data_IF_182647808202
#
_entry.id   IF_182647808202
#
_cell.length_a   1.000
_cell.length_b   1.000
_cell.length_c   1.000
_cell.angle_alpha   90.00
_cell.angle_beta   90.00
_cell.angle_gamma   90.00
#
_symmetry.space_group_name_H-M   'P 1'
#
loop_
_entity.id
_entity.type
_entity.pdbx_description
1 polymer ?
#
# COMPACT_ATOMS: atom_id res chain seq x y z
N UNK A 1 -4.84 -35.70 21.12
CA UNK A 1 -5.83 -34.67 20.27
C UNK A 1 -5.54 -33.42 20.80
N UNK A 2 -4.11 -32.54 20.52
CA UNK A 2 -3.66 -31.39 20.28
C UNK A 2 -3.49 -30.72 18.68
N UNK A 3 -3.24 -32.02 18.15
CA UNK A 3 -2.57 -30.79 16.74
C UNK A 3 -4.20 -30.22 16.07
N UNK A 4 -5.26 -30.91 16.06
CA UNK A 4 -6.15 -30.68 15.52
C UNK A 4 -7.53 -29.78 15.87
N UNK A 5 -6.68 -29.12 17.00
CA UNK A 5 -7.52 -28.26 17.72
C UNK A 5 -6.78 -26.81 17.11
N UNK A 6 -5.48 -26.32 16.92
CA UNK A 6 -4.38 -25.78 16.95
C UNK A 6 -3.99 -25.57 15.52
N UNK A 7 -4.57 -26.18 14.72
CA UNK A 7 -3.63 -26.33 13.08
C UNK A 7 -4.04 -24.87 12.47
N UNK A 8 -5.13 -24.33 13.18
CA UNK A 8 -4.88 -22.82 12.37
C UNK A 8 -3.72 -21.56 12.95
N UNK A 9 -3.24 -22.02 14.30
CA UNK A 9 -2.60 -21.44 14.42
C UNK A 9 -0.71 -21.87 14.31
N UNK A 10 -0.91 -23.21 13.27
CA UNK A 10 0.45 -23.49 12.72
C UNK A 10 0.28 -23.15 11.32
N UNK A 11 -0.95 -23.02 10.67
CA UNK A 11 -1.33 -22.38 9.53
C UNK A 11 -0.95 -20.56 9.56
N UNK A 12 -0.79 -20.12 10.63
CA UNK A 12 -0.74 -18.82 10.65
C UNK A 12 1.01 -18.39 10.51
N UNK A 13 1.28 -19.46 11.39
CA UNK A 13 2.98 -19.59 11.91
C UNK A 13 3.51 -19.66 9.95
N UNK A 14 2.95 -20.64 9.24
CA UNK A 14 3.69 -21.16 7.85
C UNK A 14 3.13 -19.97 6.88
N UNK A 15 2.16 -19.22 6.99
CA UNK A 15 1.86 -18.02 6.21
C UNK A 15 2.85 -17.35 6.54
N UNK A 16 3.14 -16.87 7.73
CA UNK A 16 3.90 -15.57 8.19
C UNK A 16 5.02 -15.85 7.86
N UNK A 17 5.77 -17.18 7.78
CA UNK A 17 6.88 -17.22 7.70
C UNK A 17 7.25 -17.68 6.06
N UNK A 18 6.57 -18.02 5.53
CA UNK A 18 5.84 -17.83 3.97
C UNK A 18 6.40 -16.38 3.35
N UNK A 19 5.42 -15.35 3.98
CA UNK A 19 5.79 -13.57 3.77
C UNK A 19 7.02 -13.40 4.05
N UNK A 20 7.49 -13.58 5.18
CA UNK A 20 8.89 -13.01 5.60
C UNK A 20 9.94 -13.54 4.26
N UNK A 21 9.60 -14.61 4.12
CA UNK A 21 10.53 -15.45 2.68
C UNK A 21 10.83 -15.10 1.51
N UNK A 22 9.13 -15.55 1.31
CA UNK A 22 8.84 -15.09 -0.27
C UNK A 22 9.01 -13.36 -0.52
N UNK A 23 8.37 -12.68 0.44
CA UNK A 23 8.20 -11.44 0.45
C UNK A 23 9.55 -10.23 0.35
N UNK A 24 10.57 -11.18 0.98
CA UNK A 24 11.86 -10.66 0.75
C UNK A 24 12.88 -11.01 -0.82
N UNK A 25 12.58 -12.40 -0.77
CA UNK A 25 13.25 -12.93 -2.00
C UNK A 25 13.17 -13.05 -3.41
N UNK A 26 12.07 -12.14 -3.53
CA UNK A 26 11.42 -11.95 -4.56
C UNK A 26 11.81 -10.26 -5.05
N UNK A 27 12.79 -10.43 -6.03
CA UNK A 27 12.94 -8.95 -6.46
C UNK A 27 11.80 -8.24 -7.03
N UNK A 28 12.23 -6.85 -6.91
CA UNK A 28 11.36 -5.92 -7.90
C UNK A 28 11.81 -6.02 -9.73
N UNK A 29 10.69 -5.66 -10.12
CA UNK A 29 10.87 -6.03 -11.97
C UNK A 29 12.01 -4.57 -12.15
N UNK A 30 12.65 -5.09 -13.37
CA UNK A 30 13.48 -4.00 -13.70
C UNK A 30 13.16 -2.31 -13.75
N UNK A 31 13.54 -1.33 -13.51
CA UNK A 31 12.90 0.01 -13.39
C UNK A 31 13.93 1.49 -13.64
N UNK A 32 13.52 2.17 -13.85
CA UNK A 32 13.92 3.35 -13.82
C UNK A 32 13.89 4.41 -13.18
N UNK A 33 15.48 4.66 -11.92
CA UNK A 33 15.73 5.11 -10.79
C UNK A 33 15.46 6.68 -10.70
N UNK A 34 16.22 6.99 -12.09
CA UNK A 34 16.64 8.61 -12.23
C UNK A 34 17.00 8.77 -13.95
N UNK A 35 16.01 10.05 -14.37
CA UNK A 35 16.91 10.47 -14.94
C UNK A 35 17.61 12.08 -15.10
N UNK A 36 18.42 12.51 -15.44
CA UNK A 36 19.46 14.17 -15.53
C UNK A 36 20.11 14.17 -16.77
N UNK A 37 19.45 15.60 -17.27
CA UNK A 37 18.74 16.75 -16.56
C UNK A 37 17.34 16.38 -17.30
N UNK A 38 16.32 16.82 -16.49
CA UNK A 38 14.96 16.74 -16.57
C UNK A 38 14.23 17.44 -17.62
N UNK A 39 14.59 18.73 -17.85
CA UNK A 39 14.25 19.66 -18.71
C UNK A 39 15.21 20.24 -19.99
N UNK A 40 14.02 20.74 -20.64
CA UNK A 40 14.98 20.69 -21.73
C UNK A 40 14.00 21.84 -22.73
N UNK A 41 14.78 22.71 -23.96
CA UNK A 41 13.92 23.09 -25.13
C UNK A 41 14.01 22.40 -26.48
N UNK A 42 12.39 22.70 -26.81
CA UNK A 42 12.07 22.09 -28.24
C UNK A 42 13.40 22.17 -29.25
N UNK A 43 12.99 21.55 -29.71
CA UNK A 43 13.75 21.78 -31.58
C UNK A 43 15.75 21.65 -31.16
N UNK A 44 16.00 21.41 -30.27
CA UNK A 44 17.45 20.82 -30.14
C UNK A 44 17.86 19.45 -29.95
N UNK A 45 18.43 18.53 -30.00
CA UNK A 45 18.98 17.29 -30.12
C UNK A 45 19.47 17.71 -27.62
N UNK A 46 19.07 16.57 -27.24
CA UNK A 46 18.87 16.46 -26.01
C UNK A 46 19.45 14.93 -25.76
N UNK A 47 20.23 14.80 -24.66
CA UNK A 47 21.14 14.05 -24.10
C UNK A 47 20.38 13.96 -22.86
N UNK A 48 19.72 12.65 -22.32
CA UNK A 48 19.72 12.26 -21.36
C UNK A 48 20.27 11.01 -20.40
N UNK A 49 20.92 11.42 -19.26
CA UNK A 49 21.27 10.35 -18.51
C UNK A 49 20.26 9.61 -17.68
N UNK A 50 20.12 8.61 -17.82
CA UNK A 50 19.22 7.22 -17.58
C UNK A 50 20.29 6.44 -16.29
N UNK A 51 19.63 6.34 -14.89
CA UNK A 51 19.67 5.69 -13.97
C UNK A 51 18.86 4.69 -13.63
N UNK A 52 19.14 3.08 -14.06
CA UNK A 52 18.12 1.92 -13.90
C UNK A 52 18.43 1.20 -12.45
N UNK A 53 17.29 0.57 -12.20
CA UNK A 53 17.15 -0.10 -11.06
C UNK A 53 16.72 -1.85 -10.93
N UNK A 54 17.72 -2.60 -11.32
CA UNK A 54 17.57 -3.93 -10.88
C UNK A 54 17.63 -3.97 -12.94
N UNK A 55 18.73 -3.79 -13.73
CA UNK A 55 18.41 -3.49 -15.03
C UNK A 55 19.70 -4.49 -15.47
N UNK A 56 19.37 -4.78 -17.02
CA UNK A 56 21.02 -5.28 -17.41
C UNK A 56 21.20 -4.29 -18.84
N UNK A 57 21.23 -3.25 -19.01
CA UNK A 57 21.22 -2.78 -20.23
C UNK A 57 22.28 -3.30 -21.15
N UNK A 58 23.44 -4.32 -21.07
CA UNK A 58 24.57 -4.35 -21.51
C UNK A 58 23.82 -5.90 -22.55
N UNK A 59 22.77 -6.00 -22.21
CA UNK A 59 22.30 -7.92 -22.52
C UNK A 59 21.29 -7.77 -23.13
N UNK A 60 20.61 -6.17 -23.77
CA UNK A 60 19.51 -6.54 -24.53
C UNK A 60 19.73 -5.67 -25.91
N UNK A 61 18.32 -5.15 -26.94
CA UNK A 61 18.39 -5.00 -27.79
C UNK A 61 17.81 -3.10 -27.17
N UNK A 62 18.31 -2.69 -26.88
CA UNK A 62 17.20 -0.95 -26.38
C UNK A 62 16.54 -0.08 -27.50
N UNK A 63 15.47 0.24 -27.16
CA UNK A 63 14.54 1.19 -27.47
C UNK A 63 14.38 2.39 -26.69
N UNK A 64 14.15 3.76 -26.72
CA UNK A 64 13.70 4.50 -25.69
C UNK A 64 12.96 5.67 -26.37
N UNK A 65 11.97 5.90 -26.00
CA UNK A 65 10.47 6.88 -26.28
C UNK A 65 10.39 7.87 -25.37
N UNK A 66 9.82 9.12 -25.58
CA UNK A 66 9.44 9.83 -25.26
C UNK A 66 7.63 10.67 -25.80
N UNK A 67 7.01 10.05 -24.82
CA UNK A 67 5.66 10.26 -24.53
C UNK A 67 5.56 11.26 -23.86
N UNK A 68 3.98 12.21 -25.02
CA UNK A 68 3.07 12.98 -24.60
C UNK A 68 1.50 12.06 -24.75
N UNK A 69 1.17 11.45 -25.09
CA UNK A 69 -0.38 10.56 -25.30
C UNK A 69 0.07 8.91 -26.39
N UNK A 70 -0.42 8.34 -26.07
CA UNK A 70 -0.57 7.07 -26.25
C UNK A 70 -0.29 7.23 -28.21
N UNK A 71 -0.51 8.63 -28.69
CA UNK A 71 -1.22 9.09 -30.48
C UNK A 71 0.75 9.23 -30.77
N UNK A 72 1.16 10.15 -29.49
CA UNK A 72 2.40 11.08 -29.64
C UNK A 72 3.38 10.67 -28.73
N UNK A 73 4.70 9.80 -29.55
CA UNK A 73 6.05 9.49 -29.20
C UNK A 73 6.97 10.00 -30.31
N UNK A 74 8.14 10.16 -29.58
CA UNK A 74 9.36 10.44 -30.05
C UNK A 74 10.43 9.33 -29.78
N UNK A 75 11.11 8.50 -30.63
CA UNK A 75 11.80 7.77 -30.32
C UNK A 75 13.24 7.88 -30.53
N UNK A 76 14.55 7.58 -29.82
CA UNK A 76 15.42 7.82 -28.97
C UNK A 76 16.77 7.77 -31.08
N UNK A 77 17.04 8.62 -30.92
CA UNK A 77 18.38 9.01 -32.41
C UNK A 77 19.41 8.18 -31.73
N UNK A 78 19.60 7.75 -30.58
CA UNK A 78 21.14 6.73 -30.31
C UNK A 78 20.80 6.69 -28.89
N UNK A 79 21.51 5.66 -28.37
CA UNK A 79 21.64 5.08 -27.23
C UNK A 79 22.86 5.01 -26.75
N UNK A 80 23.68 5.15 -26.14
CA UNK A 80 25.19 4.82 -25.68
C UNK A 80 25.17 4.08 -24.04
N UNK A 81 24.82 2.79 -23.96
CA UNK A 81 25.06 1.69 -22.78
C UNK A 81 26.74 2.11 -22.12
N UNK A 82 26.32 2.60 -20.88
CA UNK A 82 27.81 3.04 -19.94
C UNK A 82 27.86 1.68 -19.08
N UNK A 83 27.03 0.99 -18.56
CA UNK A 83 27.32 -0.12 -17.74
C UNK A 83 25.13 -0.52 -17.43
N UNK A 84 25.19 -1.86 -16.93
CA UNK A 84 24.20 -2.68 -16.66
C UNK A 84 23.25 -1.74 -16.14
N UNK A 85 23.40 -0.74 -15.14
CA UNK A 85 22.69 0.11 -15.04
C UNK A 85 22.00 1.46 -15.01
N UNK A 86 23.14 1.98 -16.78
CA UNK A 86 23.39 2.85 -16.59
C UNK A 86 23.97 3.34 -17.87
N UNK A 87 22.86 4.59 -18.64
CA UNK A 87 23.06 4.78 -19.81
C UNK A 87 22.41 6.23 -20.44
N UNK A 88 22.60 6.45 -21.79
CA UNK A 88 22.93 7.66 -22.32
C UNK A 88 21.64 7.62 -23.26
N UNK A 89 20.42 8.31 -23.18
CA UNK A 89 19.58 8.46 -24.23
C UNK A 89 19.46 9.73 -25.17
N UNK A 90 20.29 10.13 -26.43
CA UNK A 90 20.03 11.16 -27.33
C UNK A 90 18.63 11.19 -28.10
N UNK A 91 17.76 12.39 -28.17
CA UNK A 91 16.38 12.52 -28.76
C UNK A 91 16.64 13.87 -29.81
N UNK A 92 16.13 13.74 -30.89
CA UNK A 92 15.88 15.27 -31.59
C UNK A 92 14.74 15.52 -31.63
N UNK A 93 14.14 16.30 -30.95
CA UNK A 93 13.12 17.19 -30.17
C UNK A 93 12.57 17.80 -31.36
N UNK A 94 11.79 17.66 -31.95
CA UNK A 94 10.44 18.66 -32.88
C UNK A 94 10.49 20.10 -32.04
N UNK A 95 10.55 21.06 -32.75
CA UNK A 95 10.26 22.33 -32.39
C UNK A 95 9.52 22.51 -31.61
N UNK A 96 8.22 21.83 -31.91
CA UNK A 96 6.81 22.10 -31.77
C UNK A 96 6.63 20.84 -31.04
N UNK A 97 5.81 20.40 -30.01
CA UNK A 97 4.75 19.51 -29.41
C UNK A 97 3.39 19.59 -29.60
N UNK A 98 2.56 18.24 -29.61
CA UNK A 98 1.24 18.85 -29.78
C UNK A 98 0.44 18.92 -28.61
N UNK A 99 0.75 20.15 -27.43
CA UNK A 99 0.20 21.00 -26.58
C UNK A 99 -0.12 22.14 -26.78
N UNK A 100 -1.64 22.27 -26.11
CA UNK A 100 -1.74 24.23 -26.48
C UNK A 100 -0.70 25.14 -25.32
N UNK A 101 -0.15 24.13 -24.58
CA UNK A 101 1.01 25.14 -23.51
C UNK A 101 2.32 25.29 -23.86
N UNK A 102 3.11 25.97 -23.47
CA UNK A 102 4.35 26.49 -23.67
C UNK A 102 5.22 25.10 -22.95
N UNK A 103 4.43 24.94 -21.99
CA UNK A 103 5.62 23.67 -21.34
C UNK A 103 4.74 22.94 -20.69
N UNK A 104 5.19 21.37 -21.09
CA UNK A 104 4.10 20.00 -21.16
C UNK A 104 5.26 19.42 -20.56
N UNK A 105 4.73 17.87 -19.70
CA UNK A 105 4.98 17.22 -18.87
C UNK A 105 5.30 15.67 -19.70
N UNK A 106 6.32 15.05 -20.24
CA UNK A 106 6.07 13.51 -21.30
C UNK A 106 6.54 12.41 -19.87
N UNK A 107 5.77 11.66 -20.88
CA UNK A 107 6.61 10.24 -20.05
C UNK A 107 8.05 9.77 -20.41
N UNK A 108 8.89 9.06 -20.08
CA UNK A 108 9.87 8.42 -20.71
C UNK A 108 9.81 6.83 -20.85
N UNK A 109 10.17 6.34 -21.73
CA UNK A 109 9.80 4.87 -21.83
C UNK A 109 11.24 4.73 -22.45
N UNK A 110 11.67 3.26 -21.76
CA UNK A 110 12.74 2.35 -21.96
C UNK A 110 12.12 1.04 -22.46
N UNK A 111 12.50 0.59 -23.44
CA UNK A 111 12.30 -1.17 -23.61
C UNK A 111 13.48 -1.64 -23.71
N UNK A 112 13.73 -2.89 -23.49
CA UNK A 112 14.82 -4.07 -23.76
C UNK A 112 14.22 -5.19 -23.66
N UNK A 113 14.74 -6.22 -24.90
CA UNK A 113 14.15 -7.89 -24.50
C UNK A 113 14.17 -8.38 -23.46
N UNK A 114 15.75 -7.58 -22.92
CA UNK A 114 15.84 -8.76 -21.60
C UNK A 114 15.06 -8.21 -20.30
N UNK A 115 14.95 -6.76 -20.06
CA UNK A 115 14.21 -6.44 -19.09
C UNK A 115 13.24 -6.22 -19.31
N UNK A 116 12.20 -6.09 -20.25
CA UNK A 116 11.07 -5.61 -20.66
C UNK A 116 11.02 -4.11 -20.44
N UNK A 117 9.46 -3.98 -20.82
CA UNK A 117 9.42 -2.30 -20.85
C UNK A 117 9.53 -1.47 -19.41
N UNK A 118 9.97 -0.28 -19.24
CA UNK A 118 10.22 0.27 -17.90
C UNK A 118 9.69 1.35 -18.32
N UNK A 119 8.83 2.50 -17.60
CA UNK A 119 8.19 3.84 -17.53
C UNK A 119 8.26 4.83 -16.50
N UNK A 120 8.94 6.04 -16.86
CA UNK A 120 8.47 6.99 -15.78
C UNK A 120 7.82 8.11 -16.45
N UNK A 121 6.83 7.73 -15.75
CA UNK A 121 5.95 9.00 -15.89
C UNK A 121 6.38 10.35 -15.70
N UNK A 122 5.83 11.74 -16.22
CA UNK A 122 5.40 12.84 -16.52
C UNK A 122 7.00 13.43 -16.02
N UNK A 123 8.09 12.85 -16.31
CA UNK A 123 9.74 13.61 -15.55
C UNK A 123 9.95 14.22 -16.52
N UNK A 124 10.42 14.30 -18.04
CA UNK A 124 10.68 15.08 -18.33
C UNK A 124 9.86 16.46 -18.97
N UNK A 125 10.65 17.30 -18.84
CA UNK A 125 9.61 18.59 -18.89
C UNK A 125 9.91 19.09 -19.91
N UNK A 126 9.23 19.92 -21.08
CA UNK A 126 10.03 20.49 -22.36
C UNK A 126 9.00 21.63 -22.58
N UNK A 127 10.23 22.62 -22.88
CA UNK A 127 9.50 24.27 -22.80
C UNK A 127 9.92 24.75 -24.87
N UNK A 128 8.52 25.27 -25.17
CA UNK A 128 8.59 25.83 -26.63
C UNK A 128 8.40 27.13 -26.81
N UNK A 129 9.57 27.61 -27.66
CA UNK A 129 9.40 29.46 -27.44
C UNK A 129 7.85 29.53 -27.87
N UNK A 130 7.18 29.11 -28.92
CA UNK A 130 6.12 29.35 -29.47
C UNK A 130 5.15 27.75 -29.96
N UNK A 131 4.04 28.40 -29.93
CA UNK A 131 2.90 26.84 -30.31
C UNK A 131 2.44 26.74 -31.41
N UNK A 132 2.88 25.59 -32.20
CA UNK A 132 2.28 25.33 -33.19
C UNK A 132 1.55 24.06 -32.89
N UNK A 133 0.26 23.53 -33.17
CA UNK A 133 -0.27 21.94 -32.49
C UNK A 133 -0.38 21.69 -33.65
N UNK A 134 -0.42 22.04 -34.62
CA UNK A 134 -0.59 20.79 -36.14
C UNK A 134 0.34 20.59 -36.13
N UNK A 135 1.66 21.33 -36.34
CA UNK A 135 3.21 20.94 -36.72
C UNK A 135 3.53 19.90 -35.61
N UNK A 136 3.36 19.97 -34.13
CA UNK A 136 3.29 19.17 -33.09
C UNK A 136 2.58 17.72 -33.08
N UNK A 137 1.87 18.05 -33.67
CA UNK A 137 0.72 16.76 -34.29
C UNK A 137 1.64 15.47 -35.09
N UNK A 138 2.20 16.62 -36.44
CA UNK A 138 2.60 16.17 -37.33
C UNK A 138 3.87 15.43 -37.50
N UNK A 139 4.89 16.28 -36.32
CA UNK A 139 6.47 16.08 -36.06
C UNK A 139 6.23 14.99 -34.60
N UNK A 140 5.40 14.54 -33.54
CA UNK A 140 5.58 13.42 -32.94
C UNK A 140 4.38 11.99 -32.96
N UNK A 141 4.16 12.39 -34.34
CA UNK A 141 2.91 10.91 -34.82
C UNK A 141 3.92 10.21 -35.26
N UNK A 142 3.69 8.69 -34.99
CA UNK A 142 4.59 7.55 -35.14
C UNK A 142 3.98 7.27 -36.47
N UNK A 143 3.94 6.83 -37.17
CA UNK A 143 3.82 6.01 -38.65
C UNK A 143 3.75 4.44 -38.48
N UNK A 144 4.58 3.48 -37.14
CA UNK A 144 4.12 2.81 -36.58
C UNK A 144 4.44 2.61 -35.05
N UNK A 145 3.50 2.15 -34.27
CA UNK A 145 3.31 2.34 -32.78
C UNK A 145 4.32 1.18 -32.29
N UNK A 146 5.31 1.51 -31.42
CA UNK A 146 6.41 0.88 -30.58
C UNK A 146 5.32 -0.37 -30.21
N UNK A 147 5.86 -1.71 -30.60
CA UNK A 147 5.22 -3.28 -29.80
C UNK A 147 6.35 -2.89 -28.12
N UNK A 148 5.30 -2.33 -26.73
CA UNK A 148 5.99 -2.47 -26.01
C UNK A 148 6.57 -4.12 -25.33
N UNK A 149 7.45 -4.26 -24.82
CA UNK A 149 7.49 -5.94 -24.52
C UNK A 149 7.28 -6.18 -22.90
N UNK A 150 6.45 -7.00 -22.82
CA UNK A 150 6.12 -7.37 -21.58
C UNK A 150 6.69 -8.77 -21.25
N UNK A 151 7.44 -8.76 -20.50
CA UNK A 151 8.02 -9.96 -19.50
C UNK A 151 7.58 -10.23 -18.36
N UNK A 152 6.70 -11.61 -18.98
CA UNK A 152 6.13 -12.27 -17.70
C UNK A 152 6.52 -13.27 -17.01
N UNK A 153 7.36 -12.37 -15.71
CA UNK A 153 8.44 -12.98 -14.94
C UNK A 153 7.69 -12.57 -13.54
N UNK A 154 7.75 -13.53 -12.21
CA UNK A 154 6.97 -13.40 -11.03
C UNK A 154 8.05 -12.13 -10.18
N UNK A 155 8.31 -10.84 -10.42
CA UNK A 155 8.81 -9.62 -9.87
C UNK A 155 7.51 -9.06 -9.20
N UNK A 156 8.06 -8.31 -8.15
CA UNK A 156 7.14 -6.98 -7.41
C UNK A 156 6.92 -6.15 -8.63
N UNK A 157 6.00 -5.05 -8.80
CA UNK A 157 5.83 -3.85 -9.29
C UNK A 157 6.76 -3.00 -9.21
N UNK A 158 8.00 -2.35 -9.69
CA UNK A 158 8.73 -1.19 -9.57
C UNK A 158 7.62 -0.01 -9.38
N UNK A 159 7.57 1.03 -8.49
CA UNK A 159 7.16 1.98 -8.56
C UNK A 159 8.41 2.98 -7.91
N UNK A 160 8.23 4.11 -8.97
CA UNK A 160 9.48 5.10 -8.63
C UNK A 160 9.41 5.88 -7.51
N UNK A 161 8.37 6.37 -6.81
CA UNK A 161 8.25 6.56 -5.29
C UNK A 161 8.14 5.42 -4.09
N UNK A 162 8.06 4.55 -4.50
CA UNK A 162 8.14 3.24 -3.31
C UNK A 162 9.71 2.28 -3.08
N UNK A 163 9.90 2.22 -4.65
CA UNK A 163 11.60 1.18 -4.79
C UNK A 163 10.86 -0.03 -3.66
N UNK A 164 11.70 -0.45 -2.94
CA UNK A 164 12.07 -1.24 -2.16
C UNK A 164 10.62 -1.19 -0.69
N UNK A 165 10.42 -0.27 -0.53
CA UNK A 165 9.25 0.52 0.49
C UNK A 165 8.10 -0.51 0.10
N UNK A 166 7.58 -0.81 -1.13
CA UNK A 166 6.52 -1.41 -1.64
C UNK A 166 6.15 -2.64 -0.97
N UNK A 167 7.26 -3.42 -0.68
CA UNK A 167 6.73 -4.46 0.49
C UNK A 167 6.16 -4.19 2.01
N UNK A 168 6.14 -2.90 2.51
CA UNK A 168 5.85 -2.22 3.43
C UNK A 168 3.86 -2.87 3.31
N UNK A 169 3.74 -2.72 2.14
CA UNK A 169 1.95 -2.89 1.86
C UNK A 169 1.82 -3.79 2.41
N UNK A 170 2.24 -5.32 2.28
CA UNK A 170 1.52 -6.31 2.38
C UNK A 170 1.94 -6.44 3.97
N UNK A 171 2.83 -6.02 4.80
CA UNK A 171 2.86 -6.01 6.58
C UNK A 171 2.08 -4.80 6.88
N UNK A 172 1.82 -3.49 6.82
CA UNK A 172 1.01 -2.51 6.97
C UNK A 172 -0.24 -2.79 6.51
N UNK A 173 -0.76 -3.05 5.78
CA UNK A 173 -2.01 -3.38 5.39
C UNK A 173 -2.71 -4.31 6.28
N UNK A 174 -2.11 -5.31 6.18
CA UNK A 174 -2.22 -6.66 6.84
C UNK A 174 -2.76 -6.49 7.94
N UNK A 175 -2.05 -5.58 8.97
CA UNK A 175 -1.74 -5.36 10.32
C UNK A 175 -3.56 -4.31 10.39
N UNK A 176 -4.16 -3.52 9.12
CA UNK A 176 -4.89 -2.62 9.52
C UNK A 176 -6.41 -3.80 9.15
N UNK A 177 -6.28 -4.81 8.53
CA UNK A 177 -7.10 -6.18 8.16
C UNK A 177 -7.20 -6.97 9.37
N UNK A 178 -6.13 -7.24 10.34
CA UNK A 178 -6.38 -8.29 11.47
C UNK A 178 -6.92 -6.96 12.54
N UNK A 179 -6.72 -5.66 12.78
CA UNK A 179 -7.62 -5.41 13.25
C UNK A 179 -8.80 -4.85 13.28
N UNK A 180 -9.39 -5.11 11.74
CA UNK A 180 -11.00 -4.77 11.35
C UNK A 180 -11.61 -5.90 11.42
N UNK A 181 -10.71 -7.06 11.14
CA UNK A 181 -11.71 -8.53 11.49
C UNK A 181 -11.56 -8.69 12.91
N UNK A 182 -10.67 -8.42 13.96
CA UNK A 182 -10.99 -8.71 15.24
C UNK A 182 -12.10 -8.01 16.24
N UNK A 183 -12.47 -6.35 15.41
CA UNK A 183 -13.25 -5.40 15.89
C UNK A 183 -14.68 -6.28 15.27
N UNK A 184 -14.72 -6.63 14.82
CA UNK A 184 -15.84 -7.18 13.78
C UNK A 184 -16.33 -8.33 14.61
N UNK A 185 -15.63 -9.23 14.87
CA UNK A 185 -15.18 -10.24 16.06
C UNK A 185 -16.21 -9.98 17.10
N UNK A 186 -15.41 -8.31 17.85
CA UNK A 186 -15.87 -7.80 19.31
C UNK A 186 -17.03 -7.56 19.01
N UNK A 187 -17.50 -6.85 18.40
CA UNK A 187 -19.11 -6.42 18.07
C UNK A 187 -20.26 -7.69 17.92
N UNK A 188 -19.29 -8.79 17.15
CA UNK A 188 -20.31 -9.86 17.38
C UNK A 188 -20.54 -10.22 18.85
N UNK A 189 -19.12 -10.72 19.51
CA UNK A 189 -19.78 -10.80 21.26
C UNK A 189 -20.03 -9.98 21.71
N UNK A 190 -19.95 -8.66 21.80
CA UNK A 190 -20.52 -7.65 22.33
C UNK A 190 -22.40 -7.76 21.99
N UNK A 191 -22.75 -7.72 20.77
CA UNK A 191 -24.18 -8.10 20.82
C UNK A 191 -25.21 -9.26 20.90
N UNK A 192 -24.07 -10.43 21.31
CA UNK A 192 -24.11 -11.98 21.82
C UNK A 192 -24.33 -11.60 23.47
N UNK A 193 -23.23 -10.36 24.25
CA UNK A 193 -23.41 -10.71 25.86
C UNK A 193 -24.99 -9.55 26.29
N UNK A 194 -25.22 -8.59 25.15
CA UNK A 194 -26.56 -7.49 24.88
C UNK A 194 -27.62 -8.70 25.28
N UNK A 195 -28.01 -9.55 24.34
CA UNK A 195 -28.63 -10.58 24.38
C UNK A 195 -29.02 -11.37 25.18
N UNK A 196 -28.02 -11.81 25.42
CA UNK A 196 -28.30 -13.71 26.82
C UNK A 196 -27.65 -13.09 28.26
N UNK A 197 -26.79 -11.98 28.30
CA UNK A 197 -26.45 -11.28 29.65
C UNK A 197 -25.13 -12.51 30.11
N UNK A 198 -24.28 -12.93 29.35
CA UNK A 198 -23.41 -14.05 29.68
C UNK A 198 -21.91 -13.57 29.51
N UNK A 199 -21.84 -13.33 30.99
CA UNK A 199 -20.30 -12.91 31.12
C UNK A 199 -18.94 -13.05 30.14
N UNK A 200 -19.22 -14.47 30.15
CA UNK A 200 -18.45 -15.07 29.01
C UNK A 200 -18.11 -14.20 27.53
N UNK A 201 -19.01 -13.49 27.11
CA UNK A 201 -19.05 -12.92 25.66
C UNK A 201 -18.82 -11.50 25.63
N UNK A 202 -18.68 -10.75 26.78
CA UNK A 202 -18.22 -9.62 27.23
C UNK A 202 -16.74 -9.86 27.25
N UNK A 203 -16.04 -11.16 28.09
CA UNK A 203 -14.28 -11.29 28.60
C UNK A 203 -13.81 -11.22 26.43
N UNK A 204 -14.90 -12.33 26.22
CA UNK A 204 -14.35 -12.06 24.36
C UNK A 204 -14.20 -10.88 23.60
N UNK A 205 -15.40 -10.60 23.83
CA UNK A 205 -15.39 -8.61 23.28
C UNK A 205 -14.22 -7.96 23.81
N UNK A 206 -14.14 -7.79 25.32
CA UNK A 206 -12.95 -7.51 25.19
C UNK A 206 -11.36 -7.57 25.15
N UNK A 207 -11.48 -8.91 25.14
CA UNK A 207 -10.05 -9.33 24.88
C UNK A 207 -9.15 -9.08 22.92
N UNK A 208 -10.71 -9.33 22.39
CA UNK A 208 -10.55 -8.58 21.07
C UNK A 208 -10.66 -7.31 20.42
N UNK A 209 -11.27 -6.53 21.27
CA UNK A 209 -10.86 -5.27 21.31
C UNK A 209 -9.22 -4.38 21.48
N UNK A 210 -9.16 -5.18 22.64
CA UNK A 210 -7.68 -4.91 23.19
C UNK A 210 -6.64 -5.12 22.44
N UNK A 211 -6.74 -6.89 21.52
CA UNK A 211 -5.97 -7.09 20.34
C UNK A 211 -6.11 -6.09 19.20
N UNK A 212 -7.67 -5.66 18.92
CA UNK A 212 -7.65 -5.13 17.92
C UNK A 212 -6.89 -3.47 17.75
N UNK A 213 -7.06 -2.93 18.82
CA UNK A 213 -6.53 -1.43 19.09
C UNK A 213 -4.42 -1.85 19.16
N UNK A 214 -4.00 -2.89 19.78
CA UNK A 214 -2.78 -2.93 19.64
C UNK A 214 -2.73 -3.30 17.92
N UNK A 215 -3.40 -4.22 17.21
CA UNK A 215 -2.56 -3.85 15.67
C UNK A 215 -2.86 -2.86 14.91
N UNK A 216 -3.99 -1.83 15.46
CA UNK A 216 -3.99 -0.43 15.17
C UNK A 216 -3.18 0.47 15.29
N UNK A 217 -2.39 0.48 16.42
CA UNK A 217 -1.14 0.98 17.03
C UNK A 217 0.23 0.82 15.88
N UNK A 218 0.55 -0.43 15.90
CA UNK A 218 1.01 -1.19 14.90
C UNK A 218 0.84 -0.32 13.19
N UNK A 219 -0.29 -0.93 12.91
CA UNK A 219 -0.69 -0.19 11.73
C UNK A 219 -0.21 1.26 11.63
N UNK A 220 -0.42 2.21 12.78
CA UNK A 220 -0.35 3.54 12.52
C UNK A 220 1.43 4.04 12.71
N UNK A 221 2.36 2.80 13.29
CA UNK A 221 3.73 3.24 13.56
C UNK A 221 4.17 2.60 12.12
N UNK A 222 3.86 1.31 11.41
CA UNK A 222 4.11 1.45 10.36
C UNK A 222 3.97 2.43 9.01
N UNK A 223 2.92 2.82 9.36
CA UNK A 223 2.41 4.03 8.65
C UNK A 223 3.23 5.07 8.37
N UNK A 224 3.72 5.50 9.50
CA UNK A 224 4.61 6.88 9.87
C UNK A 224 5.63 6.59 9.56
N UNK A 225 6.34 5.14 10.04
CA UNK A 225 7.36 4.88 8.98
C UNK A 225 7.39 4.70 7.62
N UNK A 226 6.31 4.19 6.92
CA UNK A 226 6.19 4.36 5.82
C UNK A 226 6.17 5.88 5.11
N UNK A 227 5.48 6.72 6.06
CA UNK A 227 5.57 8.19 5.37
C UNK A 227 6.88 8.97 5.44
N UNK A 228 7.70 8.63 6.46
CA UNK A 228 9.21 8.71 6.57
C UNK A 228 10.28 8.94 5.28
N UNK A 229 9.94 7.44 4.85
CA UNK A 229 10.80 7.28 3.87
C UNK A 229 10.39 7.92 1.97
N UNK A 230 9.16 7.53 2.10
CA UNK A 230 8.00 8.46 0.98
C UNK A 230 8.04 9.46 0.90
N UNK A 231 8.04 10.57 1.48
CA UNK A 231 8.00 12.02 1.40
C UNK A 231 8.66 12.63 2.60
N UNK A 232 9.54 12.07 3.14
CA UNK A 232 10.17 12.59 4.22
C UNK A 232 9.35 13.18 5.48
N UNK A 233 8.18 12.77 5.92
CA UNK A 233 8.34 13.23 7.14
C UNK A 233 7.42 11.91 7.84
N UNK A 234 7.13 11.84 8.98
CA UNK A 234 6.22 11.04 10.05
C UNK A 234 5.10 10.95 9.74
N UNK A 235 4.40 12.24 9.54
CA UNK A 235 2.66 12.40 9.29
C UNK A 235 2.91 13.17 8.19
N UNK A 236 1.58 12.78 7.63
CA UNK A 236 1.18 13.89 6.36
C UNK A 236 -0.02 14.51 6.77
N UNK A 237 -0.49 15.40 6.22
CA UNK A 237 -2.21 16.09 6.35
C UNK A 237 -3.03 15.37 5.35
N UNK A 238 -2.40 14.09 4.89
CA UNK A 238 -3.55 13.25 4.24
C UNK A 238 -4.54 12.79 5.47
N UNK A 239 -5.96 12.74 4.94
CA UNK A 239 -7.17 12.70 5.02
C UNK A 239 -7.37 11.25 5.94
N UNK A 240 -6.69 9.88 5.31
CA UNK A 240 -6.93 8.41 5.34
C UNK A 240 -5.84 8.74 7.00
N UNK A 241 -4.54 9.02 6.57
CA UNK A 241 -4.31 8.98 8.23
C UNK A 241 -4.27 9.13 9.09
N UNK A 242 -5.54 10.70 9.16
CA UNK A 242 -5.83 11.33 9.99
C UNK A 242 -6.96 10.92 10.40
N UNK A 243 -8.11 9.78 9.81
CA UNK A 243 -9.44 9.75 10.00
C UNK A 243 -9.06 8.06 10.96
N UNK A 244 -7.83 7.17 10.43
CA UNK A 244 -7.16 6.21 10.92
C UNK A 244 -6.53 6.64 12.40
N UNK A 245 -5.60 7.76 12.63
CA UNK A 245 -5.62 7.73 13.83
C UNK A 245 -7.11 8.10 15.02
N UNK A 246 -8.14 9.14 14.28
CA UNK A 246 -8.96 9.28 14.87
C UNK A 246 -9.94 7.87 15.22
N UNK A 247 -9.80 7.03 14.21
CA UNK A 247 -10.38 5.54 14.56
C UNK A 247 -9.71 4.76 15.26
N UNK A 248 -8.31 5.02 16.06
CA UNK A 248 -7.43 4.61 17.17
C UNK A 248 -8.67 5.15 18.17
N UNK A 249 -8.05 6.73 17.83
CA UNK A 249 -8.74 7.21 19.45
C UNK A 249 -10.16 7.04 19.74
N UNK A 250 -10.85 6.93 19.03
CA UNK A 250 -12.36 6.10 19.28
C UNK A 250 -12.40 4.98 20.51
N UNK A 251 -11.10 4.10 19.72
CA UNK A 251 -11.30 2.74 20.17
C UNK A 251 -10.70 2.70 22.00
N UNK A 252 -9.48 3.96 22.32
CA UNK A 252 -8.83 4.43 23.36
C UNK A 252 -9.95 4.96 24.34
N UNK A 253 -10.79 5.87 23.52
CA UNK A 253 -12.30 6.21 24.97
C UNK A 253 -13.13 4.90 25.13
N UNK A 254 -12.99 3.66 24.34
CA UNK A 254 -13.54 2.61 25.08
C UNK A 254 -13.39 1.87 26.26
N UNK A 255 -11.33 1.52 26.04
CA UNK A 255 -10.61 1.79 26.78
C UNK A 255 -11.16 2.16 28.54
N UNK A 256 -10.84 3.65 28.08
CA UNK A 256 -11.05 4.74 29.35
C UNK A 256 -12.66 4.46 29.95
N UNK A 257 -13.78 4.35 29.44
CA UNK A 257 -14.93 4.28 29.70
C UNK A 257 -15.18 3.03 30.32
N UNK A 258 -14.66 2.01 29.69
CA UNK A 258 -14.94 0.64 30.66
C UNK A 258 -13.92 0.40 31.69
N UNK A 259 -12.56 1.34 31.89
CA UNK A 259 -12.26 1.32 33.26
C UNK A 259 -12.94 2.42 34.39
N UNK A 260 -13.57 3.50 33.21
CA UNK A 260 -14.16 4.13 34.32
C UNK A 260 -15.57 3.76 35.19
N UNK A 261 -15.76 2.50 35.39
CA UNK A 261 -17.69 2.04 35.40
C UNK A 261 -16.90 0.48 36.21
N UNK A 262 -17.27 0.74 37.43
CA UNK A 262 -17.03 -0.30 38.73
C UNK A 262 -17.74 -1.29 38.67
N UNK A 263 -19.07 -1.23 38.63
CA UNK A 263 -20.49 -2.26 38.16
C UNK A 263 -20.14 -3.07 37.50
N UNK A 264 -19.51 -4.03 37.34
CA UNK A 264 -19.40 -5.33 36.40
C UNK A 264 -20.26 -5.68 35.28
N UNK A 265 -21.53 -5.86 35.62
CA UNK A 265 -22.67 -5.66 34.71
C UNK A 265 -23.07 -4.36 33.78
N UNK A 266 -23.09 -3.43 35.00
CA UNK A 266 -22.69 -2.08 34.04
C UNK A 266 -21.90 -1.48 33.00
N UNK A 267 -20.87 -2.66 33.58
CA UNK A 267 -19.16 -2.29 32.63
C UNK A 267 -19.83 -2.42 31.44
N UNK A 268 -20.10 -3.63 31.36
CA UNK A 268 -20.35 -4.63 30.40
C UNK A 268 -21.09 -4.55 29.35
N UNK A 269 -22.62 -3.98 30.05
CA UNK A 269 -23.31 -3.07 28.87
C UNK A 269 -23.11 -1.88 28.49
N UNK A 270 -22.62 -1.13 29.08
CA UNK A 270 -22.13 0.38 28.03
C UNK A 270 -20.94 -0.34 27.04
N UNK A 271 -20.16 -1.00 27.92
CA UNK A 271 -19.28 -1.22 26.73
C UNK A 271 -19.42 -2.03 25.61
N UNK A 272 -20.72 -2.61 25.86
CA UNK A 272 -20.88 -3.29 24.63
C UNK A 272 -21.63 -2.67 23.22
N UNK A 273 -22.23 -1.73 24.48
CA UNK A 273 -23.02 -1.08 23.00
C UNK A 273 -22.07 -0.01 22.62
N UNK A 274 -20.92 0.57 23.76
CA UNK A 274 -20.29 1.83 22.82
C UNK A 274 -19.23 1.01 22.08
N UNK A 275 -18.91 -0.24 22.19
CA UNK A 275 -18.31 -1.04 20.58
C UNK A 275 -19.02 -1.23 19.55
N UNK A 276 -20.06 -1.34 19.58
CA UNK A 276 -21.17 -1.72 18.41
C UNK A 276 -21.41 0.45 17.59
N UNK A 277 -21.66 0.98 18.52
CA UNK A 277 -21.40 2.40 18.38
C UNK A 277 -20.34 2.79 17.47
N UNK A 278 -18.88 2.52 18.17
CA UNK A 278 -17.46 2.46 17.67
C UNK A 278 -16.97 1.93 16.54
N UNK A 279 -17.67 0.92 16.49
CA UNK A 279 -17.26 0.10 14.63
C UNK A 279 -18.35 0.65 13.47
N UNK A 280 -19.61 0.86 13.74
CA UNK A 280 -20.32 2.55 12.77
C UNK A 280 -20.13 3.25 12.56
N UNK A 281 -19.16 4.16 13.73
CA UNK A 281 -18.61 5.46 13.43
C UNK A 281 -16.93 5.03 12.61
N UNK A 282 -16.33 4.00 13.05
CA UNK A 282 -14.90 3.76 12.22
C UNK A 282 -14.68 3.43 10.77
N UNK A 283 -16.21 3.18 10.58
CA UNK A 283 -16.79 2.69 8.93
C UNK A 283 -16.88 3.92 8.19
N UNK A 284 -17.06 5.13 8.36
CA UNK A 284 -17.16 5.74 7.40
C UNK A 284 -16.09 6.81 7.64
N UNK A 285 -15.28 6.68 8.61
CA UNK A 285 -13.88 7.38 8.80
C UNK A 285 -12.79 6.72 7.60
N UNK A 286 -13.05 5.91 7.84
CA UNK A 286 -12.19 4.60 6.92
C UNK A 286 -12.36 4.13 5.69
N UNK A 287 -13.77 3.89 5.46
CA UNK A 287 -13.73 3.25 3.91
C UNK A 287 -14.48 4.78 3.08
N UNK A 288 -15.74 5.93 3.75
CA UNK A 288 -16.11 6.78 3.06
C UNK A 288 -15.30 8.13 3.15
N UNK A 289 -14.78 8.30 3.84
CA UNK A 289 -14.28 9.72 3.65
C UNK A 289 -13.36 10.15 2.89
N UNK A 290 -12.13 8.80 2.66
CA UNK A 290 -10.86 9.15 2.34
C UNK A 290 -11.36 9.00 0.50
N UNK A 291 -12.15 8.32 0.28
CA UNK A 291 -12.60 8.40 -1.48
C UNK A 291 -13.42 9.49 -1.42
N UNK A 292 -13.83 10.29 -0.69
CA UNK A 292 -14.68 11.60 -1.92
C UNK A 292 -13.62 12.76 -1.65
N UNK A 293 -12.24 12.80 -1.58
CA UNK A 293 -10.89 13.41 -1.09
C UNK A 293 -9.85 13.05 -1.77
N UNK A 294 -8.98 13.76 -2.57
CA UNK A 294 -7.45 13.49 -2.96
C UNK A 294 -6.69 12.70 -1.60
N UNK A 295 -6.11 11.83 -2.37
CA UNK A 295 -5.03 10.97 -1.15
C UNK A 295 -3.71 10.94 -1.55
N UNK A 296 -2.47 10.69 -0.91
CA UNK A 296 -0.88 10.27 -0.99
C UNK A 296 -1.44 8.49 -0.92
N UNK A 297 -2.19 8.08 -0.58
CA UNK A 297 -1.95 6.73 -0.36
C UNK A 297 -2.35 5.84 -2.05
N UNK A 298 -1.58 5.15 -2.03
CA UNK A 298 -1.80 4.33 -3.72
C UNK A 298 -3.27 3.77 -3.58
N UNK A 299 -4.19 3.87 -4.99
CA UNK A 299 -5.32 3.88 -5.16
C UNK A 299 -6.54 4.19 -4.55
N UNK A 300 -6.75 5.82 -4.75
CA UNK A 300 -7.22 6.73 -4.40
C UNK A 300 -7.40 7.01 -5.38
N UNK A 301 -8.94 7.91 -6.29
CA UNK A 301 -9.36 8.41 -6.96
C UNK A 301 -10.43 7.57 -7.69
N UNK A 302 -10.74 6.17 -7.36
CA UNK A 302 -11.80 6.02 -8.03
C UNK A 302 -11.54 4.45 -8.28
N UNK A 303 -9.92 4.22 -8.63
CA UNK A 303 -9.37 2.64 -8.78
C UNK A 303 -8.91 2.32 -7.15
N UNK A 304 -10.12 1.24 -6.54
CA UNK A 304 -9.67 0.25 -5.38
C UNK A 304 -7.75 0.83 -5.27
N UNK A 305 -7.56 0.40 -4.11
CA UNK A 305 -6.18 -0.03 -3.75
C UNK A 305 -5.88 -1.45 -4.11
N UNK A 306 -6.82 -2.31 -4.80
CA UNK A 306 -6.91 -3.62 -5.21
C UNK A 306 -7.26 -3.30 -6.91
N UNK A 307 -6.56 -2.56 -7.66
CA UNK A 307 -7.41 -2.46 -9.19
C UNK A 307 -6.37 -3.31 -9.74
N UNK A 308 -6.86 -3.98 -11.04
CA UNK A 308 -6.17 -5.36 -11.61
C UNK A 308 -5.16 -4.04 -11.91
N UNK A 309 -4.78 -3.20 -12.17
CA UNK A 309 -3.20 -2.70 -12.86
C UNK A 309 -2.45 -2.26 -11.14
N UNK A 310 -3.01 -2.42 -10.06
CA UNK A 310 -2.29 -1.45 -9.23
C UNK A 310 -1.57 -2.93 -8.54
N UNK A 311 -1.98 -3.85 -8.49
CA UNK A 311 -1.41 -5.37 -7.49
C UNK A 311 -1.33 -6.38 -8.51
N UNK A 312 0.13 -6.76 -9.07
CA UNK A 312 0.89 -7.23 -9.90
C UNK A 312 0.26 -8.56 -9.47
N UNK A 313 -0.01 -9.84 -9.86
CA UNK A 313 -0.37 -10.91 -9.47
C UNK A 313 0.91 -11.92 -8.46
N UNK A 314 1.86 -11.36 -8.45
CA UNK A 314 3.12 -11.86 -7.80
C UNK A 314 3.10 -10.98 -5.97
N UNK A 315 2.84 -9.78 -6.53
CA UNK A 315 2.60 -8.90 -4.64
C UNK A 315 1.27 -9.33 -4.54
N UNK A 316 0.11 -9.98 -5.17
CA UNK A 316 -0.88 -10.73 -4.66
C UNK A 316 -0.46 -12.03 -3.92
N UNK A 317 0.41 -12.77 -4.61
CA UNK A 317 0.31 -13.95 -3.79
C UNK A 317 1.46 -14.00 -2.20
N UNK A 318 1.93 -12.43 -1.89
CA UNK A 318 2.79 -12.61 -0.79
C UNK A 318 1.64 -11.89 -0.06
N UNK A 319 0.61 -10.72 -0.50
CA UNK A 319 -0.29 -10.04 0.16
C UNK A 319 -0.92 -10.63 1.12
N UNK A 320 -1.76 -11.77 0.22
CA UNK A 320 -3.32 -12.25 0.92
C UNK A 320 -2.45 -13.62 2.04
N UNK A 321 -1.58 -14.23 2.02
CA UNK A 321 -1.07 -15.22 3.08
C UNK A 321 -0.52 -13.95 4.10
N UNK A 322 0.06 -12.85 3.80
CA UNK A 322 -0.08 -11.73 5.00
C UNK A 322 -1.02 -11.59 5.77
N UNK A 323 -2.39 -11.38 5.03
CA UNK A 323 -3.52 -10.97 5.77
C UNK A 323 -4.17 -12.17 6.58
N UNK A 324 -3.66 -13.31 5.90
CA UNK A 324 -4.42 -14.62 6.63
C UNK A 324 -3.64 -15.14 7.64
N UNK A 325 -1.87 -14.77 7.62
CA UNK A 325 -1.44 -15.25 8.80
C UNK A 325 -1.16 -13.97 9.70
N UNK A 326 -1.50 -12.84 9.72
CA UNK A 326 -1.68 -11.85 10.54
C UNK A 326 -3.04 -11.77 11.22
N UNK A 327 -4.19 -12.16 10.35
CA UNK A 327 -5.39 -12.61 11.45
C UNK A 327 -5.21 -13.95 12.18
N UNK A 328 -4.58 -14.89 11.73
CA UNK A 328 -4.42 -15.96 12.74
C UNK A 328 -3.70 -15.86 13.86
N UNK A 329 -2.63 -14.79 13.97
CA UNK A 329 -1.57 -14.33 14.76
C UNK A 329 -2.74 -13.81 16.01
N UNK A 330 -3.45 -12.21 15.25
CA UNK A 330 -4.07 -11.76 16.07
C UNK A 330 -5.63 -12.47 17.10
N UNK A 331 -5.90 -13.25 15.98
CA UNK A 331 -7.01 -14.27 16.89
C UNK A 331 -6.33 -15.39 18.01
N UNK A 332 -4.94 -15.15 17.69
CA UNK A 332 -4.21 -16.12 18.92
C UNK A 332 -3.73 -15.73 20.02
N UNK A 333 -4.06 -14.23 19.98
CA UNK A 333 -3.26 -13.17 21.03
C UNK A 333 -4.45 -13.26 21.70
N UNK A 334 -5.50 -12.39 20.88
CA UNK A 334 -7.04 -12.53 21.59
C UNK A 334 -7.32 -13.72 22.21
N UNK A 335 -6.97 -14.91 22.28
CA UNK A 335 -7.26 -16.47 22.73
C UNK A 335 -6.59 -16.33 24.29
N UNK A 336 -4.80 -15.83 23.68
CA UNK A 336 -4.67 -15.96 25.15
C UNK A 336 -5.37 -14.66 25.81
N UNK A 337 -5.41 -13.64 25.23
CA UNK A 337 -5.48 -12.70 26.35
C UNK A 337 -7.15 -12.80 27.20
N UNK A 338 -7.98 -13.34 26.57
CA UNK A 338 -8.87 -13.91 27.11
C UNK A 338 -8.84 -15.05 27.81
N UNK A 339 -8.38 -16.06 28.20
CA UNK A 339 -8.07 -17.03 28.85
C UNK A 339 -7.24 -16.48 29.94
N UNK A 340 -6.08 -15.69 29.89
CA UNK A 340 -5.66 -14.86 31.18
C UNK A 340 -6.89 -13.98 32.04
N UNK A 341 -7.85 -12.82 31.39
CA UNK A 341 -8.86 -12.64 32.20
C UNK A 341 -9.79 -13.85 32.56
N UNK A 342 -10.16 -14.57 32.41
CA UNK A 342 -11.00 -15.64 32.97
C UNK A 342 -10.43 -16.27 33.78
N UNK A 343 -8.90 -16.33 33.96
CA UNK A 343 -8.31 -16.77 35.06
C UNK A 343 -8.28 -15.89 36.04
N UNK A 344 -7.95 -14.40 35.67
CA UNK A 344 -7.83 -13.39 36.65
C UNK A 344 -9.65 -13.19 37.39
N UNK A 345 -10.38 -13.59 37.00
CA UNK A 345 -12.19 -13.38 37.18
C UNK A 345 -11.83 -14.50 38.25
N UNK A 346 -11.89 -15.91 38.19
CA UNK A 346 -11.93 -16.87 38.43
C UNK A 346 -11.40 -16.98 40.61
N UNK A 347 -10.13 -15.93 40.13
CA UNK A 347 -9.02 -15.34 41.26
C UNK A 347 -9.89 -14.82 42.05
N UNK A 348 -10.18 -13.68 42.15
CA UNK A 348 -11.24 -12.52 42.32
C UNK A 348 -12.00 -12.99 42.80
N UNK A 349 -13.16 -14.06 42.19
CA UNK A 349 -14.53 -14.25 42.99
C UNK A 349 -13.74 -15.49 43.89
N UNK A 350 -12.71 -16.12 44.00
CA UNK A 350 -12.07 -16.86 44.91
C UNK A 350 -12.10 -15.87 46.39
N UNK A 351 -11.23 -14.97 46.37
CA UNK A 351 -10.28 -13.99 47.33
C UNK A 351 -11.30 -13.25 48.10
N UNK A 352 -12.82 -13.22 46.70
CA UNK A 352 -14.03 -12.15 47.54
C UNK A 352 -15.17 -13.78 48.25
N UNK A 353 -15.02 -14.85 48.02
CA UNK A 353 -15.47 -15.31 48.83
C UNK A 353 -14.42 -16.56 49.89
N UNK A 354 -13.19 -15.45 50.56
CA UNK A 354 -12.92 -16.51 51.53
C UNK A 354 -12.34 -15.14 52.30
#
# INVERSE_FOLDING_TARGET
MTVYHNWWKILGVVFIIYVLVRGILTPLKPGIFEISPSRFESGNEINIHVEGYNTFYTKGNLLAYIKHSDQFLIPSSKINVTSDNSLNVIFNIPKYFPDSNKLAQFTFILTSDHDGTTVLPSRIIIHQDSIDYQAGVLSWTLAQKPVFSNLHKYWFPYRNILHETIRNTFFHVSLWFTMFWLLFMSVYFSFKYLKTNVKDYDLKAFALVRTAIFFGVLGCLTGALWARYTWGTWWTKDIKLNMAAISLLIYFAYLILRASIDDEDRKARISGAYNIFALVAVVPLIFVLPRLTDSLHPGNGGNPAFGAEDMDNALRLVFYPSVIGFICLGCWMASLLYRLDRIQLKFDEKDNNS
#
